data_IF_178044901946
#
_entry.id   IF_178044901946
#
_cell.length_a   1.000
_cell.length_b   1.000
_cell.length_c   1.000
_cell.angle_alpha   90.00
_cell.angle_beta   90.00
_cell.angle_gamma   90.00
#
_symmetry.space_group_name_H-M   'P 1'
#
loop_
_entity.id
_entity.type
_entity.pdbx_description
1 polymer ?
#
# COMPACT_ATOMS: atom_id res chain seq x y z
N UNK A 1 -8.59 26.79 -25.32
CA UNK A 1 -8.03 26.92 -24.47
C UNK A 1 -7.24 25.88 -23.73
N UNK A 2 -5.82 25.96 -23.57
CA UNK A 2 -4.76 25.24 -23.09
C UNK A 2 -4.95 25.10 -21.28
N UNK A 3 -5.37 23.75 -20.86
CA UNK A 3 -5.65 24.02 -19.44
C UNK A 3 -3.84 23.79 -18.69
N UNK A 4 -3.86 25.04 -17.37
CA UNK A 4 -2.55 24.76 -16.95
C UNK A 4 -3.10 24.32 -15.54
N UNK A 5 -2.02 22.96 -15.40
CA UNK A 5 -1.51 22.85 -13.77
C UNK A 5 -1.63 23.78 -12.90
N UNK A 6 -2.07 23.15 -11.17
CA UNK A 6 -1.44 24.23 -10.63
C UNK A 6 0.21 24.49 -10.26
N UNK A 7 0.93 23.68 -10.93
CA UNK A 7 2.74 24.03 -11.26
C UNK A 7 2.51 24.62 -12.50
N UNK A 8 1.37 25.10 -13.27
CA UNK A 8 1.91 26.24 -14.34
C UNK A 8 2.41 25.25 -15.20
N UNK A 9 2.68 24.12 -15.09
CA UNK A 9 2.39 22.82 -16.75
C UNK A 9 1.62 22.89 -17.48
N UNK A 10 1.65 23.37 -18.90
CA UNK A 10 0.28 23.53 -19.60
C UNK A 10 0.06 21.92 -20.51
N UNK A 11 -0.91 21.35 -19.91
CA UNK A 11 -1.55 20.44 -20.51
C UNK A 11 -1.52 19.91 -21.91
N UNK A 12 -0.90 19.33 -22.52
CA UNK A 12 -0.64 18.98 -23.63
C UNK A 12 -2.25 18.43 -23.83
N UNK A 13 -3.00 18.86 -25.40
CA UNK A 13 -3.67 18.19 -25.27
C UNK A 13 -4.14 17.03 -26.10
N UNK A 14 -3.00 16.52 -26.15
CA UNK A 14 -2.94 15.05 -27.16
C UNK A 14 -3.09 14.46 -25.57
N UNK A 15 -4.32 12.91 -25.54
CA UNK A 15 -4.54 12.21 -24.77
C UNK A 15 -3.07 11.40 -24.63
N UNK A 16 -2.75 10.41 -23.31
CA UNK A 16 -1.74 9.68 -23.33
C UNK A 16 -1.93 8.99 -24.41
N UNK A 17 -1.44 8.48 -25.55
CA UNK A 17 -1.45 7.80 -26.21
C UNK A 17 -1.50 6.07 -26.19
N UNK A 18 -2.64 5.48 -26.36
CA UNK A 18 -2.63 4.06 -25.80
C UNK A 18 -1.57 3.09 -26.14
N UNK A 19 -0.93 3.15 -25.21
CA UNK A 19 0.64 2.29 -25.66
C UNK A 19 0.24 0.83 -26.22
N UNK A 20 0.26 0.62 -27.27
CA UNK A 20 -0.66 -0.97 -27.92
C UNK A 20 1.13 -2.22 -27.96
N UNK A 21 1.98 -1.46 -27.86
CA UNK A 21 3.39 -2.30 -27.92
C UNK A 21 4.64 -2.30 -26.56
N UNK A 22 4.11 -3.37 -25.87
CA UNK A 22 5.08 -3.87 -25.01
C UNK A 22 6.16 -4.45 -24.61
N UNK A 23 6.53 -4.47 -25.97
CA UNK A 23 8.10 -4.83 -26.16
C UNK A 23 9.33 -4.46 -26.04
N UNK A 24 8.90 -2.88 -25.86
CA UNK A 24 10.01 -1.74 -25.49
C UNK A 24 10.19 -1.62 -24.16
N UNK A 25 11.44 -1.73 -24.04
CA UNK A 25 12.20 -1.21 -22.03
C UNK A 25 12.39 0.07 -22.33
N UNK A 26 12.51 0.89 -23.03
CA UNK A 26 12.84 2.23 -22.83
C UNK A 26 11.56 3.54 -22.32
N UNK A 27 12.23 3.92 -21.60
CA UNK A 27 11.21 4.80 -20.74
C UNK A 27 10.44 5.68 -21.81
N UNK A 28 9.03 5.70 -21.22
CA UNK A 28 7.92 6.47 -22.07
C UNK A 28 8.49 8.13 -22.00
N UNK A 29 8.22 8.66 -23.46
CA UNK A 29 8.36 10.01 -23.30
C UNK A 29 7.25 10.54 -23.10
N UNK A 30 8.16 11.88 -22.00
CA UNK A 30 6.97 12.59 -21.15
C UNK A 30 7.02 14.36 -22.00
N UNK A 31 6.42 13.92 -23.41
CA UNK A 31 6.14 15.56 -23.54
C UNK A 31 6.40 16.47 -23.23
N UNK A 32 5.53 16.92 -21.62
CA UNK A 32 5.16 17.86 -20.96
C UNK A 32 6.27 18.34 -20.74
N UNK A 33 7.51 17.67 -20.56
CA UNK A 33 8.99 17.96 -19.61
C UNK A 33 10.08 18.70 -20.93
N UNK A 34 9.41 18.25 -22.19
CA UNK A 34 10.22 19.14 -23.38
C UNK A 34 10.15 20.28 -23.32
N UNK A 35 9.26 21.53 -23.46
CA UNK A 35 9.37 22.73 -22.90
C UNK A 35 8.47 22.92 -21.75
N UNK A 36 9.51 23.12 -20.50
CA UNK A 36 8.62 23.47 -19.31
C UNK A 36 8.34 24.94 -19.35
N UNK A 37 7.67 25.75 -18.41
CA UNK A 37 7.77 26.93 -18.00
C UNK A 37 9.31 27.56 -17.65
N UNK A 38 8.96 28.78 -17.79
CA UNK A 38 10.72 29.47 -17.59
C UNK A 38 10.79 29.37 -16.20
N UNK A 39 9.37 29.58 -15.48
CA UNK A 39 9.49 29.49 -13.53
C UNK A 39 8.43 28.19 -13.75
N UNK A 40 9.00 27.39 -12.84
CA UNK A 40 7.64 26.59 -12.39
C UNK A 40 7.56 26.64 -10.71
N UNK A 41 6.65 26.82 -10.25
CA UNK A 41 5.60 27.60 -8.99
C UNK A 41 5.49 25.84 -7.88
N UNK A 42 6.67 25.68 -7.52
CA UNK A 42 6.53 24.16 -6.69
C UNK A 42 5.89 25.08 -5.10
N UNK A 43 5.42 26.05 -4.83
CA UNK A 43 4.25 26.31 -3.52
C UNK A 43 3.38 25.67 -3.82
N UNK A 44 2.82 25.57 -5.22
CA UNK A 44 1.68 24.60 -5.51
C UNK A 44 1.34 22.88 -5.09
N UNK A 45 0.57 22.44 -5.18
CA UNK A 45 0.09 21.05 -4.65
C UNK A 45 1.42 20.16 -4.00
N UNK A 46 1.04 19.04 -4.50
CA UNK A 46 2.42 17.84 -3.92
C UNK A 46 3.08 17.87 -5.03
N UNK A 47 4.61 17.70 -4.59
CA UNK A 47 5.71 17.73 -5.26
C UNK A 47 6.50 16.44 -4.74
N UNK A 48 6.74 15.83 -6.03
CA UNK A 48 7.71 14.20 -5.77
C UNK A 48 9.08 14.54 -6.08
N UNK A 49 9.98 14.26 -5.48
CA UNK A 49 11.48 14.42 -4.78
C UNK A 49 11.88 13.32 -6.34
N UNK A 50 10.90 12.99 -7.23
CA UNK A 50 11.60 12.01 -8.25
C UNK A 50 11.56 13.11 -9.91
N UNK A 51 11.04 14.24 -9.79
CA UNK A 51 10.51 15.03 -10.71
C UNK A 51 11.99 15.76 -11.76
N UNK A 52 12.53 15.50 -12.29
CA UNK A 52 14.08 16.38 -12.92
C UNK A 52 14.14 17.87 -12.86
N UNK A 53 12.53 18.42 -13.41
CA UNK A 53 12.58 20.00 -13.04
C UNK A 53 12.71 20.73 -11.40
N UNK A 54 12.29 19.72 -10.72
CA UNK A 54 12.33 20.27 -9.36
C UNK A 54 14.20 19.57 -8.62
N UNK A 55 14.82 19.00 -9.06
CA UNK A 55 16.77 18.65 -8.57
C UNK A 55 17.10 19.71 -9.69
N UNK A 56 16.99 19.91 -10.86
CA UNK A 56 17.68 20.63 -11.74
C UNK A 56 19.16 20.32 -11.99
N UNK A 57 19.30 19.42 -12.36
CA UNK A 57 20.68 18.95 -12.19
C UNK A 57 21.89 19.20 -13.06
N UNK A 58 21.14 20.63 -13.74
CA UNK A 58 21.60 21.49 -14.73
C UNK A 58 22.39 22.48 -13.69
N UNK A 59 21.19 22.96 -12.76
CA UNK A 59 21.38 24.21 -12.16
C UNK A 59 22.01 23.86 -10.55
N UNK A 60 22.28 23.09 -10.29
CA UNK A 60 22.44 22.48 -8.56
C UNK A 60 23.24 21.57 -8.63
N UNK A 61 23.93 21.24 -7.72
CA UNK A 61 25.28 19.75 -7.42
C UNK A 61 24.69 19.05 -6.93
N UNK A 62 23.19 18.74 -7.40
CA UNK A 62 22.86 17.37 -6.68
C UNK A 62 22.36 16.57 -8.07
N UNK A 63 22.86 15.15 -7.63
CA UNK A 63 23.39 13.87 -8.18
C UNK A 63 22.41 12.84 -8.19
N UNK A 64 21.94 12.23 -9.09
CA UNK A 64 20.92 10.95 -8.76
C UNK A 64 21.90 9.72 -8.86
N UNK A 65 21.97 9.40 -7.54
CA UNK A 65 22.45 7.71 -7.50
C UNK A 65 21.10 6.77 -7.08
N UNK A 66 21.39 5.23 -7.83
CA UNK A 66 20.33 4.23 -8.26
C UNK A 66 21.44 3.46 -7.36
N UNK A 67 21.17 2.94 -5.78
CA UNK A 67 22.00 2.08 -5.26
C UNK A 67 20.65 0.96 -5.42
N UNK A 68 22.21 -0.38 -5.22
CA UNK A 68 21.43 -1.34 -5.21
C UNK A 68 20.72 -1.81 -4.07
N UNK A 69 19.46 -2.12 -3.95
CA UNK A 69 18.59 -2.11 -2.35
C UNK A 69 19.30 -3.76 -1.83
N UNK A 70 19.50 -3.91 -1.08
CA UNK A 70 20.09 -5.16 -0.22
C UNK A 70 19.11 -5.68 0.98
N UNK A 71 19.13 -6.74 0.86
CA UNK A 71 18.06 -7.40 1.87
C UNK A 71 18.57 -7.21 2.96
N UNK A 72 17.36 -6.20 4.46
CA UNK A 72 17.62 -6.81 5.61
C UNK A 72 18.33 -8.22 6.28
N UNK A 73 19.19 -8.21 7.15
CA UNK A 73 19.55 -9.35 7.58
C UNK A 73 18.60 -10.18 8.32
N UNK A 74 17.61 -8.72 9.24
CA UNK A 74 16.57 -9.77 10.01
C UNK A 74 15.66 -10.26 9.40
N UNK A 75 15.17 -10.60 7.78
CA UNK A 75 14.52 -11.24 7.57
C UNK A 75 14.23 -12.63 7.59
N UNK A 76 13.07 -13.29 8.02
CA UNK A 76 12.01 -12.40 8.06
C UNK A 76 11.32 -11.69 8.93
N UNK A 77 11.31 -10.41 8.96
CA UNK A 77 10.52 -9.27 9.96
C UNK A 77 9.46 -9.81 10.97
N UNK A 78 8.24 -11.02 9.88
CA UNK A 78 6.97 -11.22 10.67
C UNK A 78 7.11 -12.56 10.15
N UNK A 79 6.91 -13.65 11.15
CA UNK A 79 6.29 -14.78 10.46
C UNK A 79 5.40 -15.46 11.16
N UNK A 80 4.44 -16.85 11.33
CA UNK A 80 3.99 -17.36 12.06
C UNK A 80 4.47 -17.79 13.67
N UNK A 81 3.75 -17.57 14.17
CA UNK A 81 4.06 -18.03 16.04
C UNK A 81 2.89 -18.06 16.96
N UNK A 82 2.20 -17.73 16.16
CA UNK A 82 0.56 -17.44 17.15
C UNK A 82 -0.21 -18.79 16.88
N UNK A 83 -1.17 -19.57 17.85
CA UNK A 83 -2.04 -20.66 17.72
C UNK A 83 -2.66 -20.11 16.26
N UNK A 84 -3.14 -19.17 16.05
CA UNK A 84 -3.91 -18.57 15.44
C UNK A 84 -3.37 -19.03 13.88
N UNK A 85 -2.17 -18.60 13.73
CA UNK A 85 -1.22 -18.29 12.56
C UNK A 85 -0.68 -20.03 12.43
N UNK A 86 -0.32 -20.74 13.03
CA UNK A 86 0.27 -22.18 13.24
C UNK A 86 -1.27 -23.23 13.49
N UNK A 87 -2.36 -22.75 12.95
CA UNK A 87 -3.22 -23.90 13.17
C UNK A 87 -3.31 -25.12 12.28
N UNK A 88 -3.68 -25.83 12.83
CA UNK A 88 -3.52 -27.31 11.62
C UNK A 88 -4.35 -27.43 10.46
N UNK A 89 -5.81 -26.30 11.43
CA UNK A 89 -6.55 -26.69 10.11
C UNK A 89 -6.26 -26.06 8.63
N UNK A 90 -5.24 -24.99 8.90
CA UNK A 90 -4.85 -24.26 7.78
C UNK A 90 -2.90 -24.27 7.60
N UNK A 91 -2.85 -24.13 6.93
CA UNK A 91 -1.14 -24.24 6.00
C UNK A 91 -0.35 -23.15 7.35
N UNK A 92 0.60 -23.00 7.75
CA UNK A 92 0.95 -21.68 8.29
C UNK A 92 1.29 -20.55 7.75
N UNK A 93 0.84 -19.55 8.36
CA UNK A 93 0.90 -18.22 7.46
C UNK A 93 0.74 -16.91 8.34
N UNK A 94 1.61 -16.05 8.03
CA UNK A 94 1.28 -15.06 8.77
C UNK A 94 1.95 -13.75 7.62
N UNK A 95 0.32 -13.60 6.59
CA UNK A 95 0.47 -12.34 5.35
C UNK A 95 -0.14 -11.43 5.21
N UNK A 96 0.38 -10.41 4.85
CA UNK A 96 -0.27 -9.16 4.52
C UNK A 96 -1.39 -8.98 3.72
N UNK A 97 -1.63 -10.28 3.15
CA UNK A 97 -2.74 -10.44 1.84
C UNK A 97 -3.84 -9.72 1.77
N UNK A 98 -3.64 -8.64 0.56
CA UNK A 98 -5.00 -7.90 0.35
C UNK A 98 -5.29 -7.30 2.24
N UNK A 99 -4.78 -7.40 2.81
CA UNK A 99 -5.13 -6.14 3.97
C UNK A 99 -3.96 -4.69 4.31
N UNK A 100 -2.93 -4.81 3.21
CA UNK A 100 -1.88 -4.17 3.03
C UNK A 100 -0.79 -3.85 5.08
N UNK A 101 0.09 -2.69 4.90
CA UNK A 101 0.54 -2.23 6.07
C UNK A 101 0.55 -0.76 5.78
N UNK A 102 -0.24 0.24 6.69
CA UNK A 102 -0.32 1.52 7.02
C UNK A 102 0.03 2.03 8.07
N UNK A 103 0.91 3.06 7.90
CA UNK A 103 0.90 4.08 8.72
C UNK A 103 -0.52 4.92 9.24
N UNK A 104 -1.10 4.50 10.62
CA UNK A 104 -1.64 5.30 11.40
C UNK A 104 -1.02 6.70 12.08
N UNK A 105 -1.47 7.84 10.60
CA UNK A 105 -1.35 9.23 11.44
C UNK A 105 -1.48 9.77 13.27
N UNK A 106 -2.89 9.54 13.56
CA UNK A 106 -3.24 9.71 15.07
C UNK A 106 -2.88 8.59 15.78
N UNK A 107 -2.58 7.45 15.64
CA UNK A 107 -1.83 6.79 16.49
C UNK A 107 -0.30 6.15 16.43
N UNK A 108 0.05 6.96 15.43
CA UNK A 108 1.13 6.81 15.15
C UNK A 108 2.14 5.21 15.39
N UNK A 109 1.58 4.23 14.19
CA UNK A 109 1.60 3.08 14.40
C UNK A 109 1.65 2.67 12.92
N UNK A 110 2.20 2.25 12.72
CA UNK A 110 2.29 1.01 11.61
C UNK A 110 1.28 0.12 11.86
N UNK A 111 0.43 -0.02 11.46
CA UNK A 111 -0.94 -1.13 11.12
C UNK A 111 -0.89 -2.33 10.15
N UNK A 112 -0.87 -3.81 10.42
CA UNK A 112 -0.93 -4.75 9.61
C UNK A 112 -1.93 -5.30 9.94
N UNK A 113 -3.32 -5.33 8.71
CA UNK A 113 -3.89 -5.96 8.32
C UNK A 113 -3.56 -7.38 8.02
N UNK A 114 -3.90 -8.75 8.71
CA UNK A 114 -3.25 -9.86 8.34
C UNK A 114 -3.58 -10.88 8.24
N UNK A 115 -3.35 -11.72 7.16
CA UNK A 115 -4.23 -13.06 7.12
C UNK A 115 -3.23 -14.45 7.95
N UNK A 116 -3.84 -15.20 9.17
CA UNK A 116 -3.01 -16.01 10.12
C UNK A 116 -3.56 -17.53 9.75
N UNK A 117 -2.52 -17.82 9.16
CA UNK A 117 -2.87 -19.74 8.13
C UNK A 117 -3.20 -19.05 7.09
N UNK A 118 -3.04 -19.76 5.86
CA UNK A 118 -3.30 -19.21 4.56
C UNK A 118 -4.70 -20.00 3.93
N UNK A 119 -5.80 -19.05 3.90
CA UNK A 119 -7.42 -19.00 4.17
C UNK A 119 -7.67 -19.42 5.76
N UNK A 120 -7.13 -19.09 6.72
CA UNK A 120 -7.44 -18.70 7.79
C UNK A 120 -8.14 -17.83 8.72
N UNK A 121 -7.76 -16.79 9.55
CA UNK A 121 -8.36 -15.67 10.06
C UNK A 121 -7.95 -14.34 9.66
N UNK A 122 -8.42 -13.47 9.80
CA UNK A 122 -7.98 -12.10 9.47
C UNK A 122 -7.72 -11.59 11.21
N UNK A 123 -6.21 -11.16 11.33
CA UNK A 123 -5.67 -9.98 12.75
C UNK A 123 -5.16 -9.14 12.24
N UNK A 124 -5.05 -8.58 13.61
CA UNK A 124 -3.79 -6.85 13.55
C UNK A 124 -2.83 -7.08 14.04
N UNK A 125 -1.52 -6.90 13.59
CA UNK A 125 -0.11 -6.50 14.15
C UNK A 125 0.12 -4.73 14.02
N UNK A 126 0.63 -4.42 15.40
CA UNK A 126 1.03 -3.09 15.22
C UNK A 126 2.38 -3.31 15.57
N UNK A 127 2.78 -1.69 14.81
CA UNK A 127 4.73 -1.51 15.34
C UNK A 127 4.84 -0.13 14.88
N UNK A 128 6.23 0.32 15.84
CA UNK A 128 6.71 1.72 15.85
C UNK A 128 7.84 2.03 14.73
N UNK A 129 7.96 1.25 14.29
CA UNK A 129 9.30 1.18 13.16
C UNK A 129 8.92 0.69 12.15
N UNK A 130 7.96 -0.75 11.54
CA UNK A 130 7.77 -1.63 10.43
C UNK A 130 8.56 -2.51 10.68
N UNK A 131 9.28 -2.90 11.51
CA UNK A 131 10.39 -4.10 11.45
C UNK A 131 10.23 -5.21 12.90
N UNK A 132 9.61 -4.21 14.15
CA UNK A 132 9.37 -5.03 15.31
C UNK A 132 8.06 -5.18 15.25
N UNK A 133 7.09 -6.42 15.51
CA UNK A 133 5.74 -6.65 15.10
C UNK A 133 5.47 -6.99 16.37
N UNK A 134 4.19 -6.31 17.04
CA UNK A 134 3.20 -7.24 18.06
C UNK A 134 2.29 -7.30 17.81
N UNK A 135 1.75 -8.12 18.47
CA UNK A 135 0.12 -9.02 18.21
C UNK A 135 -0.86 -8.31 19.82
N UNK A 136 -1.37 -6.84 19.47
CA UNK A 136 -2.54 -6.60 20.76
C UNK A 136 -3.42 -7.87 21.08
N UNK A 137 -3.69 -8.10 21.85
CA UNK A 137 -4.77 -8.61 21.98
C UNK A 137 -6.30 -7.68 22.16
N UNK A 138 -7.27 -8.63 21.69
CA UNK A 138 -8.68 -7.97 21.10
C UNK A 138 -9.48 -8.53 22.36
N UNK A 139 -10.56 -7.64 21.75
CA UNK A 139 -11.83 -8.28 22.50
C UNK A 139 -12.93 -9.60 22.01
N UNK A 140 -12.71 -9.32 20.03
CA UNK A 140 -13.50 -9.60 19.28
C UNK A 140 -13.33 -11.36 19.39
N UNK A 141 -12.36 -11.61 19.71
CA UNK A 141 -11.79 -12.98 20.07
C UNK A 141 -10.96 -13.14 21.48
N UNK A 142 -11.30 -13.03 22.27
CA UNK A 142 -10.85 -12.43 23.57
C UNK A 142 -9.74 -13.20 24.11
N UNK A 143 -8.42 -12.16 24.31
CA UNK A 143 -6.99 -12.84 24.23
C UNK A 143 -6.14 -13.04 22.88
N UNK A 144 -6.75 -13.23 21.72
CA UNK A 144 -6.25 -13.54 20.33
C UNK A 144 -5.75 -12.07 19.84
N UNK A 145 -5.43 -11.68 18.41
CA UNK A 145 -5.08 -10.23 17.82
C UNK A 145 -5.92 -10.79 17.03
N UNK A 146 -7.29 -11.35 16.75
CA UNK A 146 -8.21 -11.45 15.67
C UNK A 146 -9.06 -10.04 15.47
N UNK A 147 -9.36 -10.25 14.01
CA UNK A 147 -9.89 -8.96 14.08
C UNK A 147 -11.33 -9.04 13.00
N UNK A 148 -11.97 -10.14 13.82
CA UNK A 148 -13.37 -10.74 12.90
C UNK A 148 -13.21 -12.64 14.08
N UNK A 149 -14.72 -13.14 14.65
CA UNK A 149 -14.85 -14.00 14.63
C UNK A 149 -14.24 -15.13 13.63
N UNK A 150 -14.19 -16.44 14.55
CA UNK A 150 -13.61 -17.78 14.01
C UNK A 150 -14.13 -18.18 12.74
N UNK A 151 -15.63 -18.23 12.73
CA UNK A 151 -16.73 -18.51 11.65
C UNK A 151 -16.81 -17.56 10.30
N UNK A 152 -15.91 -16.75 10.32
CA UNK A 152 -15.32 -15.56 9.00
C UNK A 152 -14.25 -15.97 8.86
N UNK A 153 -14.50 -16.62 7.44
CA UNK A 153 -12.59 -17.00 7.03
C UNK A 153 -12.16 -15.85 5.74
N UNK A 154 -11.55 -14.48 5.54
CA UNK A 154 -11.66 -13.82 4.35
C UNK A 154 -10.69 -14.50 3.64
N UNK A 155 -10.77 -14.79 2.48
CA UNK A 155 -9.63 -15.20 1.10
C UNK A 155 -9.28 -13.49 0.86
N UNK A 156 -9.78 -12.81 0.30
CA UNK A 156 -9.51 -11.27 -0.06
C UNK A 156 -10.50 -10.09 0.75
N UNK A 157 -9.51 -9.26 1.78
CA UNK A 157 -10.30 -8.54 2.20
C UNK A 157 -8.98 -6.97 2.70
N UNK A 158 -9.67 -6.30 2.33
CA UNK A 158 -8.32 -4.73 2.74
C UNK A 158 -9.56 -4.07 4.10
N UNK A 159 -9.19 -4.03 4.72
CA UNK A 159 -8.78 -2.43 5.85
C UNK A 159 -8.02 -1.13 5.11
N UNK A 160 -9.13 -0.05 5.24
CA UNK A 160 -8.51 1.19 5.06
C UNK A 160 -8.85 2.17 5.80
N UNK A 161 -8.10 3.06 6.35
CA UNK A 161 -7.93 3.86 7.21
C UNK A 161 -8.73 4.92 6.64
N UNK A 162 -9.82 5.88 7.08
CA UNK A 162 -10.69 6.37 6.65
C UNK A 162 -10.43 7.99 7.33
N UNK A 163 -9.25 8.62 6.96
CA UNK A 163 -8.73 9.84 7.53
C UNK A 163 -10.00 11.30 7.14
N UNK A 164 -10.63 10.82 6.72
CA UNK A 164 -12.26 11.51 6.40
C UNK A 164 -13.14 11.65 6.83
N UNK A 165 -12.93 10.25 7.93
CA UNK A 165 -14.13 9.93 8.71
C UNK A 165 -14.33 10.84 9.93
N UNK A 166 -15.56 11.51 9.94
CA UNK A 166 -16.05 12.17 11.14
C UNK A 166 -16.33 11.84 12.52
N UNK A 167 -16.67 10.30 12.56
CA UNK A 167 -16.96 9.77 13.54
C UNK A 167 -15.76 8.78 13.76
N UNK A 168 -14.69 9.19 14.72
CA UNK A 168 -13.95 7.95 14.85
C UNK A 168 -13.92 6.83 15.53
N UNK A 169 -15.44 6.42 15.52
CA UNK A 169 -15.43 4.84 15.55
C UNK A 169 -15.50 4.08 14.59
N UNK A 170 -15.89 5.00 13.20
CA UNK A 170 -16.09 4.72 12.38
C UNK A 170 -14.79 4.88 10.72
N UNK A 171 -13.72 5.27 11.88
CA UNK A 171 -12.45 5.28 10.92
C UNK A 171 -11.86 4.30 10.41
N UNK A 172 -11.81 2.83 10.23
CA UNK A 172 -11.91 1.73 9.60
C UNK A 172 -12.89 1.09 8.94
N UNK A 173 -12.79 1.01 7.31
CA UNK A 173 -13.41 0.22 6.56
C UNK A 173 -13.10 -0.92 5.80
N UNK A 174 -13.60 -1.93 5.63
CA UNK A 174 -13.12 -3.01 5.15
C UNK A 174 -14.18 -3.51 4.33
N UNK A 175 -13.73 -3.80 3.34
CA UNK A 175 -13.99 -4.67 1.95
C UNK A 175 -13.45 -6.14 2.47
N UNK A 176 -14.72 -7.18 2.36
CA UNK A 176 -14.22 -9.15 2.82
C UNK A 176 -14.83 -9.53 1.45
N UNK A 177 -14.53 -10.78 1.43
CA UNK A 177 -14.86 -11.93 0.53
C UNK A 177 -14.41 -13.04 0.80
N UNK A 178 -14.89 -13.98 1.08
CA UNK A 178 -14.36 -15.02 1.92
C UNK A 178 -14.08 -16.26 0.73
N UNK A 179 -13.54 -16.96 0.95
CA UNK A 179 -13.45 -18.16 -0.44
C UNK A 179 -14.37 -18.54 -1.04
N UNK A 180 -14.67 -18.79 -2.25
CA UNK A 180 -15.71 -19.31 -3.01
C UNK A 180 -15.99 -20.73 -2.73
N UNK A 181 -17.33 -20.63 -2.19
CA UNK A 181 -17.49 -22.07 -2.14
C UNK A 181 -17.57 -22.65 -3.10
N UNK A 182 -17.29 -24.57 -2.73
CA UNK A 182 -17.27 -25.02 -4.28
C UNK A 182 -17.91 -24.92 -4.51
N UNK A 183 -17.54 -24.98 -6.00
CA UNK A 183 -18.46 -24.48 -7.57
C UNK A 183 -19.60 -25.65 -7.33
N UNK A 184 -20.81 -25.36 -7.34
CA UNK A 184 -21.38 -26.33 -8.18
C UNK A 184 -20.98 -26.94 -9.63
N UNK A 185 -21.14 -27.92 -10.23
CA UNK A 185 -20.70 -28.69 -11.18
C UNK A 185 -21.18 -27.83 -12.14
N UNK A 186 -20.55 -27.51 -13.09
CA UNK A 186 -20.89 -26.74 -14.32
C UNK A 186 -22.10 -27.72 -15.13
N UNK A 187 -23.10 -26.80 -15.29
CA UNK A 187 -24.19 -27.31 -16.17
C UNK A 187 -23.75 -27.14 -17.59
#
# INVERSE_FOLDING_TARGET
MKTILPNGIPLSQSEPKTISDFSHDQPLAVPYLESPPEVIDVSRGRQLFVDDFLVDPFRTQMHREYHRPVKYPGNPVFFPESPEETCPDFPPCAIAKSGGVWFDDRDRLFKMWYMTGYLGYAALATSHDGVHWERPALDVVPGTNLILPKDIHPDSGSVLIDHAAEDPEERYKMLLREPNGVTPPAY
#
